data_IF_562540041526
#
_entry.id   IF_562540041526
#
_cell.length_a   1.000
_cell.length_b   1.000
_cell.length_c   1.000
_cell.angle_alpha   90.00
_cell.angle_beta   90.00
_cell.angle_gamma   90.00
#
_symmetry.space_group_name_H-M   'P 1'
#
loop_
_entity.id
_entity.type
_entity.pdbx_description
1 polymer ?
#
# COMPACT_ATOMS: atom_id res chain seq x y z
N UNK A 1 -14.38 -7.24 -35.37
CA UNK A 1 -13.35 -6.66 -34.10
C UNK A 1 -14.22 -6.23 -32.24
N UNK A 2 -14.16 -7.13 -31.80
CA UNK A 2 -15.15 -7.14 -30.52
C UNK A 2 -15.19 -5.56 -29.60
N UNK A 3 -16.09 -4.73 -29.91
CA UNK A 3 -16.35 -3.73 -28.82
C UNK A 3 -16.98 -4.45 -27.47
N UNK A 4 -17.25 -5.66 -27.48
CA UNK A 4 -17.36 -6.48 -26.11
C UNK A 4 -16.66 -5.77 -25.15
N UNK A 5 -16.44 -4.27 -24.53
CA UNK A 5 -15.66 -3.84 -23.18
C UNK A 5 -16.99 -4.60 -22.18
N UNK A 6 -16.72 -5.21 -21.72
CA UNK A 6 -17.85 -5.98 -20.29
C UNK A 6 -18.40 -4.90 -20.16
N UNK A 7 -20.00 -5.19 -19.81
CA UNK A 7 -20.87 -4.53 -18.80
C UNK A 7 -20.47 -4.21 -17.53
N UNK A 8 -20.15 -5.65 -17.15
CA UNK A 8 -19.49 -5.99 -15.93
C UNK A 8 -18.74 -5.02 -15.21
N UNK A 9 -17.67 -4.51 -16.04
CA UNK A 9 -16.79 -3.46 -15.60
C UNK A 9 -17.34 -2.26 -15.63
N UNK A 10 -18.40 -1.70 -15.90
CA UNK A 10 -18.78 -0.56 -15.88
C UNK A 10 -20.29 -0.65 -14.56
N UNK A 11 -20.68 -1.88 -14.39
CA UNK A 11 -21.60 -1.99 -13.39
C UNK A 11 -20.35 -1.98 -12.09
N UNK A 12 -19.32 -2.62 -12.04
CA UNK A 12 -18.44 -2.56 -11.07
C UNK A 12 -18.41 -1.51 -10.48
N UNK A 13 -17.63 -0.22 -11.35
CA UNK A 13 -17.36 0.97 -11.18
C UNK A 13 -18.45 1.85 -10.50
N UNK A 14 -19.63 1.65 -11.24
CA UNK A 14 -20.32 2.17 -10.68
C UNK A 14 -20.84 2.04 -9.42
N UNK A 15 -21.08 0.60 -8.82
CA UNK A 15 -21.26 0.18 -7.39
C UNK A 15 -19.98 0.63 -6.65
N UNK A 16 -18.40 0.82 -6.65
CA UNK A 16 -17.34 1.40 -6.23
C UNK A 16 -17.22 2.68 -5.92
N UNK A 17 -17.58 3.31 -7.59
CA UNK A 17 -17.88 5.24 -7.15
C UNK A 17 -18.76 5.77 -5.99
N UNK A 18 -19.77 4.69 -6.00
CA UNK A 18 -21.30 5.26 -5.25
C UNK A 18 -20.79 4.56 -3.27
N UNK A 19 -20.18 3.76 -3.69
CA UNK A 19 -20.08 3.09 -2.37
C UNK A 19 -19.28 3.73 -1.11
N UNK A 20 -19.53 3.71 -0.36
CA UNK A 20 -18.89 4.33 0.98
C UNK A 20 -17.36 3.94 1.62
N UNK A 21 -16.94 2.39 1.15
CA UNK A 21 -15.58 2.92 1.60
C UNK A 21 -14.73 3.71 0.75
N UNK A 22 -14.86 3.70 -0.36
CA UNK A 22 -13.97 4.56 -1.42
C UNK A 22 -13.85 5.92 -0.80
N UNK A 23 -15.28 6.56 -0.59
CA UNK A 23 -15.72 7.84 0.23
C UNK A 23 -14.83 7.56 1.06
N UNK A 24 -15.12 7.26 2.31
CA UNK A 24 -14.53 7.13 3.61
C UNK A 24 -12.79 6.66 3.73
N UNK A 25 -12.60 6.04 2.55
CA UNK A 25 -10.76 5.81 2.18
C UNK A 25 -10.63 6.78 2.03
N UNK A 26 -11.17 7.93 0.67
CA UNK A 26 -10.29 9.38 0.33
C UNK A 26 -10.16 10.21 1.25
N UNK A 27 -11.32 10.52 2.33
CA UNK A 27 -11.48 11.19 2.95
C UNK A 27 -10.54 10.87 4.33
N UNK A 28 -10.05 10.08 4.72
CA UNK A 28 -8.92 9.48 5.37
C UNK A 28 -7.93 10.12 5.42
N UNK A 29 -7.57 9.67 4.22
CA UNK A 29 -5.93 9.89 3.35
C UNK A 29 -6.20 11.28 3.55
N UNK A 30 -7.17 12.37 2.77
CA UNK A 30 -7.21 14.16 2.69
C UNK A 30 -6.82 14.52 4.08
N UNK A 31 -7.44 14.11 5.39
CA UNK A 31 -7.68 14.18 6.71
C UNK A 31 -6.14 14.12 7.26
N UNK A 32 -5.41 13.01 6.69
CA UNK A 32 -4.19 12.50 7.13
C UNK A 32 -2.73 13.43 6.60
N UNK A 33 -3.32 13.73 5.41
CA UNK A 33 -2.34 14.55 4.60
C UNK A 33 -2.00 16.24 5.17
N UNK A 34 -3.72 16.67 5.71
CA UNK A 34 -3.51 18.26 6.19
C UNK A 34 -3.62 17.86 7.52
N UNK A 35 -3.45 16.82 8.09
CA UNK A 35 -3.26 16.95 9.68
C UNK A 35 -1.28 16.59 10.03
N UNK A 36 -0.74 16.25 8.58
CA UNK A 36 0.34 15.55 9.08
C UNK A 36 1.30 17.02 8.24
N UNK A 37 2.17 17.04 9.21
CA UNK A 37 3.37 18.27 8.82
C UNK A 37 4.06 17.35 8.69
N UNK A 38 4.57 16.96 6.90
CA UNK A 38 5.48 15.96 6.92
C UNK A 38 7.00 16.88 7.04
N UNK A 39 7.66 16.19 8.12
CA UNK A 39 8.61 16.18 8.16
C UNK A 39 10.00 16.25 6.58
N UNK A 40 10.47 17.25 5.69
CA UNK A 40 10.76 17.03 4.87
C UNK A 40 12.26 16.41 4.81
N UNK A 41 12.58 16.36 6.09
CA UNK A 41 14.07 15.89 6.07
C UNK A 41 13.82 13.96 6.70
N UNK A 42 12.96 13.52 7.21
CA UNK A 42 12.72 12.69 8.06
C UNK A 42 12.78 11.53 6.44
N UNK A 43 13.53 11.12 5.98
CA UNK A 43 13.62 10.21 5.62
C UNK A 43 12.80 8.96 5.82
N UNK A 44 11.95 8.08 4.87
CA UNK A 44 11.42 6.71 5.05
C UNK A 44 10.03 6.81 6.28
N UNK A 45 9.98 7.72 6.52
CA UNK A 45 8.80 7.85 7.63
C UNK A 45 7.48 8.16 6.86
N UNK A 46 7.21 6.92 7.83
CA UNK A 46 5.70 6.07 7.76
C UNK A 46 4.58 6.27 8.66
N UNK A 47 3.85 7.71 8.43
CA UNK A 47 2.56 8.01 9.03
C UNK A 47 1.35 7.36 8.91
N UNK A 48 1.39 6.72 10.21
CA UNK A 48 -0.22 5.58 10.23
C UNK A 48 -1.41 6.54 10.88
N UNK A 49 -2.66 6.66 10.10
CA UNK A 49 -4.08 6.72 11.29
C UNK A 49 -5.04 5.95 11.07
N UNK A 50 -5.50 5.96 12.28
CA UNK A 50 -6.88 4.94 11.63
C UNK A 50 -8.07 5.98 11.97
N UNK A 51 -9.07 5.58 11.25
CA UNK A 51 -10.22 6.27 10.48
C UNK A 51 -11.49 5.32 11.33
N UNK A 52 -12.13 5.33 11.86
CA UNK A 52 -13.12 4.55 12.95
C UNK A 52 -14.41 4.83 12.20
N UNK A 53 -15.00 3.88 11.51
CA UNK A 53 -16.44 4.39 10.69
C UNK A 53 -17.54 3.27 11.42
N UNK A 54 -18.61 3.63 11.53
CA UNK A 54 -19.94 2.24 12.26
C UNK A 54 -19.73 1.35 11.64
N UNK A 55 -18.89 0.34 10.56
CA UNK A 55 -18.75 -0.96 9.99
C UNK A 55 -17.61 -1.24 9.75
N UNK A 56 -16.50 -0.55 9.47
CA UNK A 56 -15.65 0.00 9.21
C UNK A 56 -14.19 0.50 9.65
N UNK A 57 -13.06 0.09 10.01
CA UNK A 57 -11.77 0.65 10.22
C UNK A 57 -10.82 1.29 9.14
N UNK A 58 -10.47 2.33 8.78
CA UNK A 58 -9.91 2.74 7.31
C UNK A 58 -8.28 2.69 8.37
N UNK A 59 -7.29 2.25 7.80
CA UNK A 59 -6.33 2.40 8.21
C UNK A 59 -5.31 3.07 7.10
N UNK A 60 -5.13 4.46 6.79
CA UNK A 60 -4.41 5.17 6.06
C UNK A 60 -2.90 5.25 6.67
N UNK A 61 -1.68 5.29 4.93
CA UNK A 61 -0.86 5.30 5.40
C UNK A 61 0.01 6.56 4.31
N UNK A 62 0.65 7.23 4.92
CA UNK A 62 1.35 8.27 4.78
C UNK A 62 2.96 8.39 4.75
N UNK A 63 3.73 8.46 3.74
CA UNK A 63 5.06 8.26 3.29
C UNK A 63 5.46 9.71 3.08
N UNK A 64 6.82 10.01 3.90
CA UNK A 64 7.74 11.57 3.47
C UNK A 64 7.83 10.72 1.71
N UNK A 65 7.63 12.20 1.11
CA UNK A 65 7.87 12.63 -0.52
C UNK A 65 8.77 11.83 -1.22
N UNK A 66 8.35 11.06 -1.64
CA UNK A 66 9.66 10.41 -2.18
C UNK A 66 9.75 11.14 -4.48
N UNK A 67 11.16 11.43 -4.85
CA UNK A 67 11.24 11.57 -6.03
C UNK A 67 10.60 9.99 -6.54
N UNK A 68 10.04 10.11 -7.50
CA UNK A 68 9.80 9.59 -8.96
C UNK A 68 10.56 9.59 -9.82
N UNK A 69 11.46 8.35 -10.47
CA UNK A 69 12.27 7.96 -11.12
C UNK A 69 10.75 7.27 -12.31
N UNK A 70 11.03 8.01 -14.24
CA UNK A 70 10.45 7.16 -14.70
C UNK A 70 10.43 5.18 -14.91
N UNK A 71 11.78 5.20 -14.33
CA UNK A 71 11.95 3.67 -14.21
C UNK A 71 12.00 3.59 -12.87
N UNK A 72 11.45 2.71 -11.87
CA UNK A 72 11.54 2.83 -10.73
C UNK A 72 11.80 1.01 -10.15
N UNK A 73 13.39 0.89 -9.33
CA UNK A 73 13.97 0.07 -9.23
C UNK A 73 12.91 -1.07 -8.84
N UNK A 74 13.21 -2.53 -9.39
CA UNK A 74 12.54 -3.82 -8.77
C UNK A 74 13.98 -4.48 -7.99
N UNK A 75 13.39 -4.97 -6.84
CA UNK A 75 13.91 -5.99 -6.31
C UNK A 75 13.13 -7.69 -6.18
N UNK A 76 13.78 -8.80 -6.15
CA UNK A 76 13.15 -9.78 -6.12
C UNK A 76 13.54 -10.50 -4.93
N UNK A 77 11.96 -10.95 -4.36
CA UNK A 77 11.51 -12.11 -3.24
C UNK A 77 12.73 -12.90 -3.06
N UNK A 78 13.62 -13.15 -3.88
CA UNK A 78 14.57 -14.32 -3.41
C UNK A 78 15.80 -13.36 -3.16
N UNK A 79 16.23 -12.02 -3.72
CA UNK A 79 17.08 -11.06 -3.30
C UNK A 79 16.62 -10.71 -1.27
N UNK A 80 15.31 -10.37 -1.30
CA UNK A 80 15.09 -10.10 -0.45
C UNK A 80 15.14 -10.96 0.85
N UNK A 81 14.97 -12.51 0.59
CA UNK A 81 15.18 -13.76 1.49
C UNK A 81 16.88 -13.79 1.89
N UNK A 82 17.92 -13.55 1.14
CA UNK A 82 19.16 -13.70 0.97
C UNK A 82 19.75 -12.71 2.06
N UNK A 83 18.44 -11.21 1.83
CA UNK A 83 19.35 -10.53 2.89
C UNK A 83 18.32 -10.33 4.19
N UNK A 84 17.92 -11.56 4.71
CA UNK A 84 17.16 -12.25 6.37
C UNK A 84 16.06 -12.00 5.92
N UNK A 85 15.07 -11.04 4.90
CA UNK A 85 13.86 -10.98 4.66
C UNK A 85 13.04 -11.17 4.32
N UNK A 86 12.14 -12.58 4.91
CA UNK A 86 11.55 -13.72 3.86
C UNK A 86 10.20 -13.55 4.62
N UNK A 87 9.02 -12.57 4.66
CA UNK A 87 7.92 -12.43 5.36
C UNK A 87 6.85 -12.49 4.42
N UNK A 88 7.24 -12.65 3.07
CA UNK A 88 6.38 -12.67 1.64
C UNK A 88 6.08 -13.92 1.31
N UNK A 89 6.87 -14.99 1.50
CA UNK A 89 7.28 -16.59 0.76
C UNK A 89 5.74 -17.42 0.76
N UNK A 90 5.05 -17.02 1.35
CA UNK A 90 3.29 -17.69 1.14
C UNK A 90 2.51 -16.88 -0.24
N UNK A 91 3.30 -16.38 -0.79
CA UNK A 91 2.79 -15.47 -2.30
C UNK A 91 3.38 -16.33 -3.37
N UNK A 92 4.31 -17.10 -2.90
CA UNK A 92 4.93 -18.00 -3.77
C UNK A 92 4.23 -19.28 -4.49
N UNK A 93 4.20 -19.85 -5.52
CA UNK A 93 3.64 -20.83 -6.04
C UNK A 93 4.98 -21.83 -6.76
N UNK A 94 4.77 -22.84 -7.11
CA UNK A 94 4.95 -23.96 -7.93
C UNK A 94 6.01 -23.37 -9.13
N UNK A 95 4.66 -22.62 -9.87
CA UNK A 95 4.64 -21.92 -10.73
C UNK A 95 5.33 -20.59 -11.22
N UNK A 96 4.94 -19.75 -9.71
CA UNK A 96 5.62 -18.52 -9.72
C UNK A 96 7.14 -18.55 -8.31
N UNK A 97 7.80 -19.12 -8.41
CA UNK A 97 8.63 -19.26 -7.14
C UNK A 97 9.27 -17.97 -6.66
N UNK A 98 9.27 -16.85 -7.22
CA UNK A 98 9.50 -15.75 -6.85
C UNK A 98 8.62 -14.36 -7.74
N UNK A 99 9.02 -13.32 -7.08
CA UNK A 99 8.24 -12.28 -7.43
C UNK A 99 9.06 -10.68 -7.12
N UNK A 100 9.03 -10.25 -7.70
CA UNK A 100 9.25 -8.86 -7.56
C UNK A 100 8.62 -7.39 -7.26
N UNK A 101 9.09 -6.79 -6.68
CA UNK A 101 8.40 -5.60 -5.73
C UNK A 101 9.24 -4.11 -5.93
N UNK A 102 8.65 -3.08 -5.74
CA UNK A 102 9.52 -2.05 -5.89
C UNK A 102 10.46 -1.86 -4.75
N UNK A 103 11.49 -1.55 -5.00
CA UNK A 103 12.58 -1.71 -4.26
C UNK A 103 12.41 -0.31 -3.02
N UNK A 104 11.77 1.07 -3.54
CA UNK A 104 11.73 1.77 -2.71
C UNK A 104 10.53 1.56 -1.06
N UNK A 105 9.37 0.97 -2.30
CA UNK A 105 8.39 0.53 -1.30
C UNK A 105 8.68 -0.61 0.20
N UNK A 106 9.47 -1.25 -0.51
CA UNK A 106 9.52 -2.53 0.46
C UNK A 106 10.65 -2.04 1.54
N UNK A 107 11.11 -1.24 1.03
CA UNK A 107 12.43 -0.46 2.00
C UNK A 107 11.16 0.26 3.12
N UNK A 108 10.37 0.70 2.67
CA UNK A 108 9.52 1.41 3.47
C UNK A 108 8.68 0.99 4.44
N UNK A 109 8.36 -0.63 4.25
CA UNK A 109 7.76 -1.54 4.64
C UNK A 109 9.33 -1.46 5.92
N UNK A 110 10.03 -2.81 5.05
CA UNK A 110 11.19 -2.48 6.26
C UNK A 110 11.54 -2.45 7.33
N UNK A 111 11.60 -0.73 7.33
CA UNK A 111 12.11 0.29 7.86
C UNK A 111 11.06 0.55 9.17
N UNK A 112 9.46 0.18 8.61
CA UNK A 112 8.53 0.34 9.51
C UNK A 112 7.90 -0.78 10.08
N UNK A 113 8.82 -1.83 9.96
CA UNK A 113 8.00 -3.27 10.07
C UNK A 113 7.48 -3.35 11.85
N UNK A 114 8.34 -2.66 12.41
CA UNK A 114 8.12 -3.31 14.24
C UNK A 114 7.14 -2.33 14.37
N UNK A 115 7.10 -1.09 13.76
CA UNK A 115 5.75 -0.30 13.94
C UNK A 115 4.39 -1.02 13.43
N UNK A 116 4.10 -1.38 12.30
CA UNK A 116 3.39 -1.71 11.91
C UNK A 116 3.08 -3.49 12.76
N UNK A 117 4.22 -4.20 13.15
CA UNK A 117 3.41 -5.41 13.77
C UNK A 117 2.85 -4.81 15.18
N UNK A 118 3.51 -3.68 15.74
CA UNK A 118 2.62 -3.45 16.65
C UNK A 118 1.56 -2.71 16.70
N UNK A 119 0.83 -2.04 15.54
CA UNK A 119 -0.32 -1.78 15.33
C UNK A 119 -1.27 -2.84 15.00
N UNK A 120 -0.77 -4.29 14.45
CA UNK A 120 -1.78 -5.36 14.10
C UNK A 120 -1.76 -5.97 15.52
N UNK A 121 -1.15 -5.63 16.53
CA UNK A 121 -1.48 -6.46 18.31
C UNK A 121 -2.13 -5.66 19.19
N UNK A 122 -2.35 -4.12 18.88
CA UNK A 122 -3.67 -3.63 19.52
C UNK A 122 -4.97 -3.96 18.95
#
# INVERSE_FOLDING_TARGET
>A
MNDQISSAGLEIANVLVTSPPLHQSWDAVQKQKLQTAADQNAKMALYISETKHSNTIIISFLTSPVTLHDQQPMVSSLTLKDKGFSLFEFLCSKNAPSFSVNELAIEFFKFNHKNLDNLRKE
#
